data_IF_846794801871
#
_entry.id   IF_846794801871
#
_cell.length_a   1.000
_cell.length_b   1.000
_cell.length_c   1.000
_cell.angle_alpha   90.00
_cell.angle_beta   90.00
_cell.angle_gamma   90.00
#
_symmetry.space_group_name_H-M   'P 1'
#
loop_
_entity.id
_entity.type
_entity.pdbx_description
1 polymer ?
#
# COMPACT_ATOMS: atom_id res chain seq x y z
N UNK A 1 -11.54 -10.47 -4.01
CA UNK A 1 -12.09 -9.81 -2.87
C UNK A 1 -11.28 -8.52 -2.02
N UNK A 2 -11.40 -8.00 -2.56
CA UNK A 2 -10.21 -6.76 -1.39
C UNK A 2 -11.36 -6.45 -0.33
N UNK A 3 -10.95 -6.99 1.04
CA UNK A 3 -11.63 -6.90 2.11
C UNK A 3 -11.14 -5.45 3.09
N UNK A 4 -12.21 -4.47 3.29
CA UNK A 4 -11.67 -3.16 4.35
C UNK A 4 -12.36 -3.53 5.84
N UNK A 5 -11.54 -3.36 6.91
CA UNK A 5 -12.34 -3.22 7.80
C UNK A 5 -13.09 -1.86 7.96
N UNK A 6 -14.51 -1.97 8.73
CA UNK A 6 -15.11 -0.63 8.68
C UNK A 6 -14.47 0.67 9.66
N UNK A 7 -13.60 0.16 10.56
CA UNK A 7 -12.72 1.05 11.50
C UNK A 7 -11.33 1.59 10.31
N UNK A 8 -10.86 0.72 9.37
CA UNK A 8 -10.32 1.45 8.08
C UNK A 8 -10.96 2.15 7.60
N UNK A 9 -12.25 1.95 6.93
CA UNK A 9 -12.65 2.50 6.07
C UNK A 9 -12.83 4.05 5.91
N UNK A 10 -12.78 4.63 6.74
CA UNK A 10 -12.66 6.18 6.84
C UNK A 10 -11.03 6.10 6.51
N UNK A 11 -10.22 5.31 6.98
CA UNK A 11 -9.15 6.01 6.31
C UNK A 11 -8.59 5.97 5.10
N UNK A 12 -9.33 4.99 4.52
CA UNK A 12 -9.28 4.07 2.97
C UNK A 12 -10.11 5.00 2.52
N UNK A 13 -11.06 5.75 2.60
CA UNK A 13 -11.88 6.67 1.94
C UNK A 13 -11.08 7.75 1.38
N UNK A 14 -10.19 8.08 2.97
CA UNK A 14 -9.69 9.51 3.01
C UNK A 14 -8.53 9.56 1.95
N UNK A 15 -7.98 8.01 1.40
CA UNK A 15 -7.39 7.81 0.24
C UNK A 15 -7.37 8.77 -1.26
N UNK A 16 -6.42 9.17 -2.17
CA UNK A 16 -7.04 9.26 -3.10
C UNK A 16 -7.30 8.17 -4.45
N UNK A 17 -8.16 8.63 -5.18
CA UNK A 17 -8.47 7.52 -5.73
C UNK A 17 -7.60 5.96 -6.39
N UNK A 18 -6.19 7.09 -6.87
CA UNK A 18 -5.11 5.93 -7.51
C UNK A 18 -4.44 5.51 -6.53
N UNK A 19 -4.36 5.74 -5.46
CA UNK A 19 -4.06 4.64 -4.63
C UNK A 19 -5.27 3.48 -4.06
N UNK A 20 -6.17 3.96 -3.75
CA UNK A 20 -7.38 3.50 -3.56
C UNK A 20 -7.50 1.77 -4.61
N UNK A 21 -7.39 2.42 -5.91
CA UNK A 21 -7.26 1.60 -7.13
C UNK A 21 -6.23 0.06 -6.79
N UNK A 22 -4.92 1.48 -7.18
CA UNK A 22 -3.72 0.48 -6.81
C UNK A 22 -3.37 -0.61 -5.71
N UNK A 23 -4.38 -0.42 -4.55
CA UNK A 23 -4.21 -1.64 -3.58
C UNK A 23 -5.53 -2.61 -3.64
N UNK A 24 -6.65 -2.05 -4.59
CA UNK A 24 -7.90 -2.92 -4.49
C UNK A 24 -7.61 -3.97 -5.61
N UNK A 25 -6.54 -3.71 -6.39
CA UNK A 25 -6.02 -4.82 -8.03
C UNK A 25 -4.92 -5.51 -6.90
N UNK A 26 -5.02 -5.25 -6.10
CA UNK A 26 -3.66 -6.21 -5.57
C UNK A 26 -4.86 -7.42 -4.50
N UNK A 27 -5.76 -7.77 -4.28
CA UNK A 27 -6.90 -8.40 -3.58
C UNK A 27 -6.47 -8.43 -2.36
N UNK A 28 -6.30 -7.19 -1.25
CA UNK A 28 -5.72 -7.71 0.21
C UNK A 28 -6.37 -7.36 0.80
N UNK A 29 -6.45 -7.85 2.21
CA UNK A 29 -7.27 -7.99 3.73
C UNK A 29 -6.95 -7.01 4.73
N UNK A 30 -7.65 -5.77 4.82
CA UNK A 30 -6.99 -4.72 5.17
C UNK A 30 -7.68 -4.77 6.54
N UNK A 31 -7.28 -5.57 7.63
CA UNK A 31 -8.12 -6.04 8.37
C UNK A 31 -7.61 -5.69 9.93
N UNK A 32 -6.26 -4.60 9.74
CA UNK A 32 -5.64 -3.31 11.05
C UNK A 32 -4.60 -2.78 10.43
N UNK A 33 -4.42 -1.65 10.97
CA UNK A 33 -3.98 -0.21 10.10
C UNK A 33 -2.46 -0.24 10.05
N UNK A 34 -1.62 -1.85 10.55
CA UNK A 34 -0.82 -2.26 10.36
C UNK A 34 -0.50 -2.85 8.45
N UNK A 35 -2.00 -4.02 8.30
CA UNK A 35 -1.84 -3.73 7.37
C UNK A 35 -2.11 -3.08 6.18
N UNK A 36 -2.57 -1.97 6.46
CA UNK A 36 -3.04 -0.93 5.64
C UNK A 36 -1.32 0.00 5.50
N UNK A 37 -0.81 0.04 6.18
CA UNK A 37 0.68 1.18 6.26
C UNK A 37 1.31 -0.27 5.27
N UNK A 38 1.94 -0.96 5.45
CA UNK A 38 2.02 -2.11 4.56
C UNK A 38 1.78 -2.18 2.88
N UNK A 39 0.79 -2.31 3.14
CA UNK A 39 0.20 -2.24 0.89
C UNK A 39 0.15 -0.22 0.90
N UNK A 40 0.37 0.23 1.60
CA UNK A 40 0.62 1.38 1.62
C UNK A 40 2.72 1.70 0.74
N UNK A 41 3.21 1.18 1.98
CA UNK A 41 4.43 1.51 1.71
C UNK A 41 4.48 0.74 0.24
N UNK A 42 3.91 -0.66 0.36
CA UNK A 42 4.52 -1.07 -0.92
C UNK A 42 4.27 -1.07 -2.27
N UNK A 43 3.03 -0.58 -2.18
CA UNK A 43 2.56 0.96 -3.22
C UNK A 43 3.54 1.29 -3.71
N UNK A 44 4.10 2.63 -3.03
CA UNK A 44 4.99 3.43 -3.42
C UNK A 44 6.32 3.09 -3.25
N UNK A 45 6.38 1.98 -3.09
CA UNK A 45 8.07 1.30 -3.54
C UNK A 45 8.18 0.08 -4.73
N UNK A 46 6.66 -0.63 -4.93
CA UNK A 46 6.51 -0.24 -6.03
C UNK A 46 6.56 0.54 -7.68
N UNK A 47 6.17 2.09 -6.97
CA UNK A 47 6.45 2.99 -7.81
C UNK A 47 7.41 3.92 -7.64
N UNK A 48 8.13 3.82 -6.55
CA UNK A 48 9.54 4.09 -6.43
C UNK A 48 10.55 3.38 -6.94
N UNK A 49 10.44 1.99 -7.36
CA UNK A 49 11.50 0.83 -7.21
C UNK A 49 11.54 0.61 -8.89
N UNK A 50 11.56 1.67 -9.68
CA UNK A 50 12.20 1.73 -10.34
C UNK A 50 13.85 2.44 -10.08
N UNK A 51 14.22 2.90 -9.15
CA UNK A 51 15.60 2.69 -8.55
C UNK A 51 15.94 1.58 -7.80
N UNK A 52 17.15 0.96 -8.29
CA UNK A 52 17.96 0.15 -7.76
C UNK A 52 18.65 0.52 -6.35
N UNK A 53 17.68 0.26 -4.72
CA UNK A 53 18.55 0.64 -3.64
C UNK A 53 19.50 -0.49 -3.28
N UNK A 54 20.01 -1.22 -4.02
CA UNK A 54 21.08 -2.20 -4.09
C UNK A 54 22.32 -1.80 -4.14
N UNK A 55 22.33 -0.87 -4.56
CA UNK A 55 23.88 -0.18 -4.81
C UNK A 55 24.44 1.05 -3.42
N UNK A 56 24.28 0.61 -2.32
CA UNK A 56 24.22 1.19 -1.05
C UNK A 56 25.07 0.32 -0.12
N UNK A 57 25.34 -0.41 -0.66
CA UNK A 57 26.65 -1.21 0.32
C UNK A 57 27.80 -1.48 -0.57
N UNK A 58 28.90 -0.56 -0.90
CA UNK A 58 30.13 -0.81 -1.31
C UNK A 58 31.17 0.17 -0.72
N UNK A 59 31.29 -0.51 0.68
CA UNK A 59 33.06 -0.11 1.34
C UNK A 59 32.75 0.77 2.32
#
# INVERSE_FOLDING_TARGET
>A
MSYVSPDLRDKFESLSIDLKNSILERDVSLTSLEDLIHVLEDVIEEKDSGTDISEMNFH
#
